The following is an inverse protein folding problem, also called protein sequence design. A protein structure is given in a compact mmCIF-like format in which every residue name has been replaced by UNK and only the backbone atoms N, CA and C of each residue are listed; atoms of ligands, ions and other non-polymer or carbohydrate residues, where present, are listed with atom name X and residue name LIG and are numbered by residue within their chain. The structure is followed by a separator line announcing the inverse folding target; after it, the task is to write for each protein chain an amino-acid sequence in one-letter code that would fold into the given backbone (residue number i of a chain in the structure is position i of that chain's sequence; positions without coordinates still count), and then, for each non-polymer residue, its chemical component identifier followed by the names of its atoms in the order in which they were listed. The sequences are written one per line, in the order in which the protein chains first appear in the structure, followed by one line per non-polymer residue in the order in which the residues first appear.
data_IF_628164638289
#
_entry.id   IF_628164638289
#
_cell.length_a   1.000
_cell.length_b   1.000
_cell.length_c   1.000
_cell.angle_alpha   90.00
_cell.angle_beta   90.00
_cell.angle_gamma   90.00
#
_symmetry.space_group_name_H-M   'P 1'
#
loop_
_entity.id
_entity.type
_entity.pdbx_description
1 polymer ?
#
# COMPACT_ATOMS: atom_id res chain seq x y z
N UNK A 1 15.27 10.97 -13.14
CA UNK A 1 14.78 9.62 -13.86
C UNK A 1 13.66 9.59 -13.46
N UNK A 2 12.14 9.57 -14.38
CA UNK A 2 11.40 8.97 -14.05
C UNK A 2 10.73 7.91 -14.01
N UNK A 3 9.92 6.72 -13.26
CA UNK A 3 10.25 5.63 -13.43
C UNK A 3 8.23 5.71 -13.98
N UNK A 4 8.54 4.62 -15.35
CA UNK A 4 7.29 4.79 -15.46
C UNK A 4 6.39 2.93 -15.16
N UNK A 5 5.70 3.22 -14.30
CA UNK A 5 5.12 1.68 -14.15
C UNK A 5 3.86 1.46 -14.60
N UNK A 6 3.80 -0.02 -15.36
CA UNK A 6 3.35 -0.16 -15.77
C UNK A 6 2.48 -1.66 -15.20
N UNK A 7 1.48 -2.25 -15.42
CA UNK A 7 0.82 -3.30 -15.21
C UNK A 7 1.50 -4.31 -15.98
N UNK A 8 2.31 -5.87 -14.91
CA UNK A 8 2.77 -6.82 -15.76
C UNK A 8 2.11 -7.50 -16.95
N UNK A 9 0.90 -7.32 -16.33
CA UNK A 9 0.40 -8.71 -17.19
C UNK A 9 -0.05 -7.86 -18.35
N UNK A 10 -0.98 -6.66 -18.52
CA UNK A 10 -1.37 -6.43 -19.62
C UNK A 10 -0.71 -5.35 -20.32
N UNK A 11 0.45 -4.39 -19.47
CA UNK A 11 0.96 -3.35 -20.12
C UNK A 11 0.65 -1.92 -19.83
N UNK A 12 -0.81 -1.54 -19.63
CA UNK A 12 -1.35 -0.90 -19.29
C UNK A 12 -0.58 0.48 -18.15
N UNK A 13 -0.29 1.48 -18.51
CA UNK A 13 0.61 2.70 -17.60
C UNK A 13 -0.24 2.66 -15.99
N UNK A 14 0.22 2.23 -15.08
CA UNK A 14 -0.66 2.21 -13.83
C UNK A 14 -0.94 3.94 -13.23
N UNK A 15 0.13 5.01 -14.14
CA UNK A 15 0.39 6.66 -13.17
C UNK A 15 0.65 6.32 -12.14
N UNK A 16 1.45 5.82 -12.01
CA UNK A 16 2.38 5.75 -10.49
C UNK A 16 3.29 6.78 -10.63
N UNK A 17 3.74 7.98 -9.78
CA UNK A 17 4.46 9.08 -9.91
C UNK A 17 5.55 8.52 -8.87
N UNK A 18 6.76 8.80 -8.84
CA UNK A 18 7.77 8.64 -8.04
C UNK A 18 8.17 9.54 -7.07
N UNK A 19 7.53 10.72 -7.10
CA UNK A 19 6.79 11.81 -6.17
C UNK A 19 6.33 11.35 -4.92
N UNK A 20 5.64 10.28 -5.02
CA UNK A 20 4.59 10.14 -4.14
C UNK A 20 5.61 8.51 -3.53
N UNK A 21 6.24 7.90 -4.00
CA UNK A 21 6.95 6.86 -3.54
C UNK A 21 7.64 6.71 -2.22
N UNK A 22 7.88 6.16 -1.06
CA UNK A 22 8.46 5.99 0.01
C UNK A 22 9.63 5.42 -0.72
N UNK A 23 10.74 5.94 0.64
CA UNK A 23 11.82 5.18 0.44
C UNK A 23 12.16 4.02 0.63
N UNK A 24 13.05 2.90 -0.01
CA UNK A 24 13.28 2.12 0.04
C UNK A 24 13.17 1.14 1.79
N UNK A 25 14.32 2.34 2.74
CA UNK A 25 14.78 2.20 4.04
C UNK A 25 13.26 2.56 5.12
N UNK A 26 12.63 2.94 4.46
CA UNK A 26 11.17 3.10 5.58
C UNK A 26 10.49 2.58 5.69
N UNK A 27 10.66 2.90 7.05
CA UNK A 27 9.76 1.39 8.37
C UNK A 27 8.53 1.83 7.91
N UNK A 28 8.01 0.20 7.80
CA UNK A 28 6.37 0.15 8.04
C UNK A 28 6.20 -1.32 9.02
N UNK A 29 5.46 -1.18 10.07
CA UNK A 29 4.94 -1.96 11.03
C UNK A 29 4.82 -3.56 9.86
N UNK A 30 3.64 -3.29 9.10
CA UNK A 30 3.34 -4.47 7.66
C UNK A 30 4.49 -4.88 6.75
N UNK A 31 6.33 -4.40 6.83
CA UNK A 31 7.24 -4.49 6.21
C UNK A 31 7.05 -3.99 4.79
N UNK A 32 7.95 -4.43 4.20
CA UNK A 32 7.97 -3.51 2.81
C UNK A 32 8.77 -4.24 1.67
N UNK A 33 9.35 -5.92 2.37
CA UNK A 33 10.06 -6.71 1.85
C UNK A 33 9.46 -6.89 0.09
N UNK A 34 10.09 -7.13 -0.70
CA UNK A 34 10.02 -6.99 -2.35
C UNK A 34 8.40 -6.46 -2.87
N UNK A 35 8.29 -4.95 -2.42
CA UNK A 35 6.87 -4.23 -2.44
C UNK A 35 7.81 -2.90 -3.07
N UNK A 36 6.82 -1.92 -3.79
CA UNK A 36 6.65 -0.65 -3.83
C UNK A 36 6.10 -0.11 -3.49
N UNK A 37 5.88 0.91 -1.93
CA UNK A 37 4.88 1.29 -1.39
C UNK A 37 4.68 3.19 -1.72
N UNK A 38 3.16 3.25 -1.99
CA UNK A 38 2.94 4.90 -2.48
C UNK A 38 2.12 5.69 -1.82
N UNK A 39 2.16 7.15 -1.13
CA UNK A 39 1.41 7.55 -0.34
C UNK A 39 -0.05 7.87 -1.08
N UNK A 40 0.16 8.22 -2.34
CA UNK A 40 -1.06 8.18 -2.81
C UNK A 40 -0.82 7.65 -4.50
N UNK A 41 -1.86 7.72 -5.02
CA UNK A 41 -2.14 7.04 -6.25
C UNK A 41 -3.14 7.53 -7.13
N UNK A 42 -3.19 6.96 -8.38
CA UNK A 42 -4.59 7.67 -9.55
C UNK A 42 -5.98 6.26 -9.33
N UNK A 43 -6.51 6.63 -8.33
CA UNK A 43 -7.95 6.03 -8.04
C UNK A 43 -8.47 5.03 -9.67
N UNK A 44 -8.26 6.08 -10.56
CA UNK A 44 -9.05 5.55 -11.73
C UNK A 44 -8.98 4.80 -12.10
N UNK A 45 -7.31 4.34 -12.48
CA UNK A 45 -6.83 3.36 -12.23
C UNK A 45 -6.61 1.77 -12.18
N UNK A 46 -7.35 2.12 -11.06
CA UNK A 46 -7.85 0.62 -9.94
C UNK A 46 -8.69 0.25 -10.09
N UNK A 47 -9.61 -0.88 -9.28
CA UNK A 47 -10.58 -1.65 -8.89
C UNK A 47 -10.17 -1.77 -7.40
N UNK A 48 -11.32 -1.73 -6.40
CA UNK A 48 -10.85 -2.10 -5.34
C UNK A 48 -11.44 -2.89 -4.30
N UNK A 49 -11.11 -3.94 -3.62
CA UNK A 49 -12.27 -4.78 -3.30
C UNK A 49 -11.95 -5.34 -1.76
N UNK A 50 -12.55 -5.41 -0.85
CA UNK A 50 -12.45 -5.80 0.13
C UNK A 50 -12.07 -7.23 0.21
N UNK A 51 -11.07 -7.83 0.85
CA UNK A 51 -11.11 -8.59 0.98
C UNK A 51 -10.52 -9.44 2.59
N UNK A 52 -12.58 -10.14 3.01
CA UNK A 52 -12.32 -10.69 4.39
C UNK A 52 -11.90 -11.81 4.13
N UNK A 53 -10.84 -12.80 4.69
CA UNK A 53 -10.31 -14.04 5.30
C UNK A 53 -10.04 -14.21 6.40
N UNK A 54 -10.56 -15.25 6.96
CA UNK A 54 -10.59 -16.05 7.56
C UNK A 54 -9.67 -17.03 8.28
N UNK A 55 -8.25 -16.72 8.36
CA UNK A 55 -6.67 -17.55 8.20
C UNK A 55 -5.77 -16.80 8.54
N UNK A 56 -4.91 -17.71 9.69
CA UNK A 56 -3.86 -17.08 10.55
C UNK A 56 -2.93 -16.21 9.63
N UNK A 57 -2.37 -15.16 9.96
CA UNK A 57 -1.29 -14.29 9.59
C UNK A 57 -0.76 -13.67 10.51
N UNK A 58 0.23 -13.51 9.54
CA UNK A 58 0.91 -12.45 10.58
C UNK A 58 1.07 -10.92 10.15
N UNK A 59 0.80 -9.47 10.87
CA UNK A 59 0.18 -8.57 10.60
C UNK A 59 1.99 -7.61 11.07
N UNK A 60 2.89 -7.61 12.21
CA UNK A 60 3.77 -7.40 12.09
C UNK A 60 4.43 -8.52 12.62
N UNK A 61 5.74 -8.30 13.34
CA UNK A 61 6.75 -9.55 13.54
C UNK A 61 5.88 -10.17 14.91
N UNK A 62 5.44 -9.16 16.33
CA UNK A 62 5.40 -9.66 17.21
C UNK A 62 3.78 -10.24 17.31
N UNK A 63 3.23 -9.69 16.32
CA UNK A 63 1.48 -9.99 16.14
C UNK A 63 0.93 -10.82 15.29
N UNK A 64 -0.11 -11.71 15.56
CA UNK A 64 -0.24 -12.66 14.84
C UNK A 64 -1.93 -12.76 15.08
N UNK A 65 -3.03 -12.42 13.90
CA UNK A 65 -4.02 -12.57 13.59
C UNK A 65 -4.90 -13.37 12.93
N UNK A 66 -6.17 -13.64 13.70
CA UNK A 66 -7.20 -15.09 12.72
C UNK A 66 -7.89 -13.64 11.16
N UNK A 67 -8.42 -12.84 11.60
CA UNK A 67 -9.21 -12.26 10.70
C UNK A 67 -8.31 -11.45 9.76
N UNK A 68 -8.15 -11.42 8.38
CA UNK A 68 -7.48 -10.30 7.76
C UNK A 68 -7.98 -9.19 6.65
N UNK A 69 -8.75 -8.40 7.32
CA UNK A 69 -9.23 -7.82 6.51
C UNK A 69 -8.02 -6.86 5.72
N UNK A 70 -8.03 -6.74 4.70
CA UNK A 70 -7.26 -5.67 3.50
C UNK A 70 -8.01 -5.64 2.46
N UNK A 71 -8.03 -4.51 2.06
CA UNK A 71 -8.43 -3.62 0.55
C UNK A 71 -6.96 -4.03 -0.35
N UNK A 72 -7.87 -5.25 -1.69
CA UNK A 72 -7.01 -5.65 -2.82
C UNK A 72 -7.20 -4.15 -3.79
N UNK A 73 -6.35 -3.99 -4.69
CA UNK A 73 -6.15 -2.93 -5.38
C UNK A 73 -5.50 -3.92 -6.45
N UNK A 74 -6.40 -3.83 -7.50
CA UNK A 74 -6.78 -4.39 -8.62
C UNK A 74 -6.25 -3.82 -9.92
N UNK A 75 -5.70 -3.64 -11.44
CA UNK A 75 -5.27 -3.11 -12.41
C UNK A 75 -7.03 -3.19 -12.62
N UNK A 76 -7.60 -2.10 -13.49
CA UNK A 76 -8.69 -1.44 -14.01
C UNK A 76 -8.66 -1.91 -15.18
N UNK A 77 -8.04 -2.37 -15.86
CA UNK A 77 -8.09 -2.93 -17.41
C UNK A 77 -8.31 -3.80 -17.44
N UNK A 78 -7.33 -5.14 -16.25
CA UNK A 78 -7.21 -6.66 -16.67
C UNK A 78 -7.98 -7.26 -15.28
N UNK A 79 -8.08 -6.55 -14.49
CA UNK A 79 -8.64 -7.24 -13.32
C UNK A 79 -7.34 -8.25 -11.98
N UNK A 80 -6.46 -8.22 -12.61
CA UNK A 80 -5.36 -8.69 -11.61
C UNK A 80 -4.53 -7.82 -10.77
N UNK A 81 -4.74 -8.57 -9.77
CA UNK A 81 -4.55 -8.12 -8.59
C UNK A 81 -2.46 -7.64 -8.56
N UNK A 82 -3.03 -6.37 -8.01
CA UNK A 82 -1.22 -5.66 -8.12
C UNK A 82 -0.89 -5.25 -6.76
N UNK A 83 -1.76 -4.79 -5.76
CA UNK A 83 -1.47 -4.86 -4.66
C UNK A 83 -2.65 -4.75 -3.79
N UNK A 84 -2.24 -4.38 -2.66
CA UNK A 84 -2.97 -3.95 -1.36
C UNK A 84 -2.81 -2.69 -0.91
N UNK A 85 -3.92 -1.93 -0.28
CA UNK A 85 -3.91 -1.14 0.75
C UNK A 85 -3.67 -1.31 2.68
N UNK A 86 -2.77 -0.74 2.56
CA UNK A 86 -2.64 -0.52 4.31
C UNK A 86 -2.96 0.72 5.15
N UNK A 87 -3.52 0.80 5.96
CA UNK A 87 -3.61 1.84 6.91
C UNK A 87 -2.20 2.14 8.13
N UNK A 88 -1.14 1.91 7.35
CA UNK A 88 0.26 1.85 8.47
C UNK A 88 0.94 3.06 7.87
N UNK A 89 0.45 3.75 6.93
CA UNK A 89 1.24 5.18 6.07
C UNK A 89 1.45 6.28 7.30
N UNK A 90 1.93 7.17 7.12
CA UNK A 90 2.29 8.60 8.25
C UNK A 90 0.59 8.83 9.18
N UNK A 91 1.30 9.28 10.40
CA UNK A 91 -0.09 9.66 11.02
C UNK A 91 -0.83 11.25 10.64
N UNK A 92 -2.07 10.87 10.87
CA UNK A 92 -3.03 12.01 10.12
C UNK A 92 -3.24 13.32 10.52
N UNK A 93 -2.94 13.50 12.03
CA UNK A 93 -2.50 14.08 12.79
C UNK A 93 -1.61 14.00 13.93
N UNK A 94 -0.36 15.36 14.00
CA UNK A 94 0.66 15.25 15.11
C UNK A 94 0.03 15.73 16.61
N UNK A 95 -1.60 15.29 16.92
CA UNK A 95 -1.54 15.56 17.94
C UNK A 95 -1.55 14.43 18.83
N UNK A 96 -1.38 14.23 20.20
CA UNK A 96 -1.16 13.14 21.06
C UNK A 96 -2.47 12.36 21.28
N UNK A 97 -3.84 12.48 20.42
CA UNK A 97 -4.88 12.19 20.37
C UNK A 97 -5.45 13.30 21.00
N UNK A 98 -7.02 12.24 21.38
CA UNK A 98 -7.94 13.47 21.69
C UNK A 98 -7.97 13.57 23.30
N UNK A 99 -7.72 14.08 23.81
CA UNK A 99 -7.79 14.09 25.41
C UNK A 99 -5.89 13.88 25.77
N UNK A 100 -5.13 14.46 25.15
CA UNK A 100 -3.63 14.04 25.27
C UNK A 100 -3.44 12.74 26.21
N UNK A 101 -4.43 11.37 25.77
CA UNK A 101 -4.18 10.26 26.50
C UNK A 101 -3.18 9.43 26.20
N UNK A 102 -1.98 10.02 25.25
CA UNK A 102 -1.04 9.33 25.22
C UNK A 102 -1.19 8.49 23.63
N UNK A 103 -0.24 7.68 23.28
CA UNK A 103 -0.45 6.80 21.95
C UNK A 103 -1.03 5.62 21.78
N UNK A 104 -2.29 5.78 23.30
CA UNK A 104 -3.11 4.56 23.63
C UNK A 104 -4.54 4.45 23.12
N UNK A 105 -4.49 5.83 22.38
CA UNK A 105 -5.41 6.04 21.39
C UNK A 105 -4.74 5.85 20.15
N UNK A 106 -5.39 4.64 19.19
CA UNK A 106 -5.29 4.46 17.97
C UNK A 106 -5.07 5.74 17.04
N UNK A 107 -3.89 6.66 16.49
CA UNK A 107 -3.96 7.73 15.99
C UNK A 107 -4.32 7.19 14.14
N UNK A 108 -4.97 7.87 13.70
CA UNK A 108 -5.32 7.49 12.36
C UNK A 108 -4.69 7.37 11.75
N UNK A 109 -4.19 6.38 10.28
CA UNK A 109 -3.10 6.88 10.07
C UNK A 109 -3.63 6.70 8.35
N UNK A 110 -2.77 7.58 7.45
CA UNK A 110 -3.22 7.42 5.98
C UNK A 110 -2.85 6.25 5.46
N UNK A 111 -3.83 5.72 4.55
CA UNK A 111 -3.52 4.56 3.28
C UNK A 111 -2.57 4.36 2.97
N UNK A 112 -1.86 3.19 2.75
CA UNK A 112 -0.66 3.00 2.31
C UNK A 112 -0.46 2.10 1.02
N UNK A 113 -0.48 2.65 -0.31
CA UNK A 113 -0.66 1.57 -1.51
C UNK A 113 0.71 1.07 -1.74
N UNK A 114 0.44 -0.25 -1.28
CA UNK A 114 1.59 -1.40 -1.63
C UNK A 114 1.04 -2.37 -2.71
N UNK A 115 2.28 -2.23 -3.44
CA UNK A 115 2.30 -3.02 -4.81
C UNK A 115 3.12 -3.98 -4.45
N UNK A 116 3.28 -5.37 -5.06
CA UNK A 116 3.82 -6.38 -5.51
C UNK A 116 5.07 -5.92 -6.71
N UNK A 117 6.23 -5.41 -6.19
CA UNK A 117 6.99 -5.92 -7.41
C UNK A 117 6.97 -6.50 -8.48
N UNK A 118 6.65 -8.21 -8.48
CA UNK A 118 6.41 -9.03 -9.70
C UNK A 118 5.39 -8.61 -10.36
N UNK A 119 4.65 -7.43 -9.70
CA UNK A 119 3.08 -7.64 -10.85
C UNK A 119 3.50 -6.26 -11.70
N UNK A 120 4.64 -5.70 -11.24
CA UNK A 120 4.76 -4.22 -11.76
C UNK A 120 5.69 -4.42 -13.10
N UNK A 121 5.97 -3.91 -14.38
CA UNK A 121 6.82 -3.64 -15.16
C UNK A 121 7.82 -2.37 -15.00
N UNK A 122 8.66 -1.89 -14.58
CA UNK A 122 9.12 -0.65 -14.16
C UNK A 122 10.24 -0.31 -15.23
N UNK A 123 10.06 0.80 -16.46
CA UNK A 123 10.68 1.06 -16.99
C UNK A 123 11.17 2.34 -17.32
N UNK A 124 12.64 2.84 -17.08
CA UNK A 124 13.37 4.53 -16.74
C UNK A 124 12.61 4.91 -18.07
N UNK A 125 12.36 6.22 -18.12
CA UNK A 125 12.38 7.30 -19.03
C UNK A 125 14.05 7.76 -19.36
N UNK A 126 14.64 7.83 -20.27
CA UNK A 126 15.94 8.30 -20.58
C UNK A 126 15.79 9.52 -20.61
#
# INVERSE_FOLDING_TARGET
MASIYCCKECGTNLNLRSTYLFPPDFYFEAGNKGTLSFAMIDDTKFNFEKEDKFRPFFETLDYWGIQRNRTKMKCKSCGKLVGYVYDDGPPLTESPGQFHMGPSQVIPRCPRYRFKIKALTISSET
#
